data_IF_856548439101
#
_entry.id   IF_856548439101
#
_cell.length_a   1.000
_cell.length_b   1.000
_cell.length_c   1.000
_cell.angle_alpha   90.00
_cell.angle_beta   90.00
_cell.angle_gamma   90.00
#
_symmetry.space_group_name_H-M   'P 1'
#
loop_
_entity.id
_entity.type
_entity.pdbx_description
1 polymer ?
#
# COMPACT_ATOMS: atom_id res chain seq x y z
N UNK A 1 -33.39 -74.76 -6.24
CA UNK A 1 -32.73 -74.65 -5.13
C UNK A 1 -31.03 -74.36 -5.43
N UNK A 2 -31.04 -72.75 -4.73
CA UNK A 2 -30.44 -71.82 -4.93
C UNK A 2 -30.61 -70.51 -5.01
N UNK A 3 -29.97 -69.62 -3.52
CA UNK A 3 -30.63 -68.78 -2.94
C UNK A 3 -30.20 -67.44 -3.51
N UNK A 4 -31.34 -66.71 -3.34
CA UNK A 4 -30.83 -64.89 -3.46
C UNK A 4 -30.75 -64.68 -1.77
N UNK A 5 -29.41 -64.14 -1.64
CA UNK A 5 -29.14 -62.76 -0.88
C UNK A 5 -28.03 -62.62 -0.38
N UNK A 6 -27.55 -61.77 -1.20
CA UNK A 6 -26.49 -60.76 -0.80
C UNK A 6 -26.21 -59.58 -1.45
N UNK A 7 -27.33 -59.06 -1.48
CA UNK A 7 -27.21 -57.43 -1.61
C UNK A 7 -27.30 -57.02 -0.37
N UNK A 8 -25.99 -55.80 0.05
CA UNK A 8 -26.25 -54.90 1.10
C UNK A 8 -24.80 -55.24 2.07
N UNK A 9 -23.97 -55.29 1.33
CA UNK A 9 -22.45 -54.33 2.14
C UNK A 9 -21.44 -53.37 1.54
N UNK A 10 -21.25 -53.98 0.27
CA UNK A 10 -20.06 -53.03 -0.19
C UNK A 10 -20.83 -51.92 -1.61
N UNK A 11 -21.68 -51.26 -1.04
CA UNK A 11 -21.75 -49.70 -1.18
C UNK A 11 -21.27 -48.97 -0.23
N UNK A 12 -20.34 -47.84 -0.57
CA UNK A 12 -19.82 -47.28 0.48
C UNK A 12 -18.07 -47.28 0.57
N UNK A 13 -17.72 -47.24 -0.61
CA UNK A 13 -16.27 -47.23 -0.81
C UNK A 13 -16.32 -46.12 -1.99
N UNK A 14 -16.94 -45.83 -2.61
CA UNK A 14 -16.73 -44.60 -4.12
C UNK A 14 -16.92 -43.44 -3.13
N UNK A 15 -16.05 -42.89 -2.69
CA UNK A 15 -16.00 -41.52 -2.80
C UNK A 15 -14.54 -40.99 -2.27
N UNK A 16 -13.66 -39.83 -2.93
CA UNK A 16 -12.56 -39.64 -2.36
C UNK A 16 -11.20 -39.87 -3.01
N UNK A 17 -11.55 -39.11 -4.69
CA UNK A 17 -10.23 -39.19 -5.60
C UNK A 17 -10.46 -37.97 -6.73
N UNK A 18 -10.90 -36.86 -6.28
CA UNK A 18 -10.83 -35.58 -6.99
C UNK A 18 -9.78 -34.56 -7.02
N UNK A 19 -8.60 -35.04 -7.05
CA UNK A 19 -7.56 -33.97 -6.86
C UNK A 19 -7.91 -32.77 -7.87
N UNK A 20 -8.38 -31.75 -7.25
CA UNK A 20 -8.62 -30.70 -8.00
C UNK A 20 -7.05 -29.70 -8.13
N UNK A 21 -6.27 -30.30 -9.21
CA UNK A 21 -5.33 -29.91 -9.92
C UNK A 21 -5.57 -28.18 -10.21
N UNK A 22 -5.66 -27.15 -9.47
CA UNK A 22 -5.53 -25.92 -9.69
C UNK A 22 -3.97 -25.51 -10.74
N UNK A 23 -4.79 -25.81 -11.84
CA UNK A 23 -3.54 -25.30 -13.28
C UNK A 23 -3.58 -23.77 -13.14
N UNK A 24 -2.86 -23.49 -13.33
CA UNK A 24 -3.09 -21.77 -13.69
C UNK A 24 -3.91 -22.12 -14.98
N UNK A 25 -4.80 -21.39 -14.80
CA UNK A 25 -5.43 -21.29 -16.16
C UNK A 25 -4.60 -20.45 -17.35
N UNK A 26 -3.87 -20.29 -18.11
CA UNK A 26 -3.28 -19.42 -18.52
C UNK A 26 -3.97 -18.82 -19.88
N UNK A 27 -5.18 -18.18 -19.71
CA UNK A 27 -5.95 -17.84 -20.89
C UNK A 27 -5.23 -16.60 -20.90
N UNK A 28 -4.72 -16.39 -22.18
CA UNK A 28 -4.05 -15.50 -23.15
C UNK A 28 -4.53 -14.15 -22.50
N UNK A 29 -6.25 -14.21 -22.53
CA UNK A 29 -7.27 -12.97 -22.49
C UNK A 29 -7.48 -12.44 -21.10
N UNK A 30 -7.11 -12.85 -19.97
CA UNK A 30 -6.60 -12.41 -18.68
C UNK A 30 -5.83 -11.39 -18.40
N UNK A 31 -5.68 -10.75 -18.87
CA UNK A 31 -4.51 -9.32 -18.88
C UNK A 31 -5.10 -8.32 -18.38
N UNK A 32 -5.84 -8.73 -16.79
CA UNK A 32 -5.83 -6.86 -16.52
C UNK A 32 -4.82 -6.63 -16.25
N UNK A 33 -4.91 -5.21 -16.62
CA UNK A 33 -3.58 -4.34 -16.91
C UNK A 33 -3.32 -4.29 -15.28
N UNK A 34 -2.10 -4.59 -14.68
CA UNK A 34 -1.57 -4.37 -13.43
C UNK A 34 -1.81 -2.96 -13.42
N UNK A 35 -2.66 -2.36 -12.80
CA UNK A 35 -2.75 -0.39 -12.95
C UNK A 35 -1.68 -0.72 -11.49
N UNK A 36 -1.08 0.32 -12.06
CA UNK A 36 0.26 1.00 -10.89
C UNK A 36 -0.54 1.53 -9.92
N UNK A 37 -0.42 0.86 -9.03
CA UNK A 37 -1.04 1.39 -7.71
C UNK A 37 -0.71 2.53 -7.17
N UNK A 38 0.39 3.03 -7.83
CA UNK A 38 1.07 4.69 -6.98
C UNK A 38 0.54 5.79 -7.78
N UNK A 39 -0.37 5.38 -9.40
CA UNK A 39 -0.59 6.53 -9.78
C UNK A 39 -1.81 7.27 -8.95
N UNK A 40 -2.27 6.81 -7.83
CA UNK A 40 -3.13 7.23 -7.34
C UNK A 40 -2.72 8.75 -6.61
N UNK A 41 -1.28 8.51 -5.84
CA UNK A 41 -0.94 9.28 -5.01
C UNK A 41 -0.06 10.12 -5.81
N UNK A 42 0.58 9.98 -6.93
CA UNK A 42 0.85 11.25 -8.18
C UNK A 42 0.24 12.45 -7.89
N UNK A 43 0.81 13.67 -8.05
CA UNK A 43 0.41 15.49 -7.71
C UNK A 43 0.62 15.97 -6.68
N UNK A 44 -0.38 17.05 -6.80
CA UNK A 44 0.05 18.10 -5.42
C UNK A 44 -0.82 17.85 -4.29
N UNK A 45 -0.34 17.80 -3.20
CA UNK A 45 -0.94 17.55 -2.11
C UNK A 45 -0.81 18.74 -1.28
N UNK A 46 -2.23 19.16 -0.18
CA UNK A 46 -2.38 19.85 0.72
C UNK A 46 -2.13 19.42 1.95
N UNK A 47 -0.95 18.96 2.73
CA UNK A 47 -0.83 18.54 4.36
C UNK A 47 -1.60 19.52 5.20
N UNK A 48 -2.33 18.69 6.16
CA UNK A 48 -2.73 19.65 7.47
C UNK A 48 -2.24 18.41 8.40
N UNK A 49 -1.46 18.79 9.35
CA UNK A 49 -0.68 17.93 10.71
C UNK A 49 -1.76 18.84 12.06
N UNK A 50 -2.04 17.51 12.71
CA UNK A 50 -2.80 18.14 13.94
C UNK A 50 -1.72 18.81 14.56
N UNK A 51 -0.84 19.80 14.43
CA UNK A 51 -0.23 20.73 14.96
C UNK A 51 -0.80 21.85 14.28
N UNK A 52 -1.72 22.10 13.17
CA UNK A 52 -2.45 23.14 12.79
C UNK A 52 -1.63 23.77 11.77
N UNK A 53 -0.31 22.97 11.46
CA UNK A 53 0.39 23.71 10.12
C UNK A 53 0.08 22.81 9.30
N UNK A 54 -0.49 24.12 7.87
CA UNK A 54 -0.60 23.04 6.52
C UNK A 54 0.74 23.92 5.07
N UNK A 55 0.60 23.04 4.70
CA UNK A 55 1.88 23.26 3.67
C UNK A 55 1.62 21.96 2.15
N UNK A 56 2.67 22.90 1.34
CA UNK A 56 2.11 21.78 0.13
C UNK A 56 3.08 20.41 -0.15
N UNK A 57 2.62 19.38 -0.41
CA UNK A 57 3.94 18.55 -0.32
C UNK A 57 3.24 17.83 -2.38
N UNK A 58 4.56 17.58 -3.23
CA UNK A 58 4.53 17.28 -4.11
C UNK A 58 4.71 15.52 -4.12
N UNK A 59 4.36 14.55 -5.08
CA UNK A 59 4.21 13.30 -4.63
C UNK A 59 4.57 12.93 -6.32
N UNK A 60 5.28 12.37 -6.58
CA UNK A 60 5.85 11.41 -8.06
C UNK A 60 6.38 10.33 -7.65
N UNK A 61 5.93 9.52 -8.74
CA UNK A 61 6.51 8.55 -8.83
C UNK A 61 8.25 7.79 -9.05
N UNK A 62 9.03 7.32 -7.93
CA UNK A 62 9.97 6.44 -8.27
C UNK A 62 10.06 5.85 -9.68
N UNK A 63 11.20 5.96 -10.51
CA UNK A 63 11.57 5.57 -12.04
C UNK A 63 12.26 4.26 -11.84
N UNK A 64 13.02 4.53 -10.77
CA UNK A 64 14.14 3.50 -10.12
C UNK A 64 13.34 2.25 -9.87
N UNK A 65 12.40 2.77 -8.97
CA UNK A 65 11.56 1.37 -7.65
C UNK A 65 10.22 1.63 -8.55
N UNK A 66 9.72 0.06 -8.47
CA UNK A 66 8.39 0.32 -9.55
C UNK A 66 7.46 0.10 -8.11
N UNK A 67 8.10 0.24 -6.33
CA UNK A 67 7.02 0.25 -5.35
C UNK A 67 6.98 1.63 -5.07
N UNK A 68 8.05 2.81 -5.09
CA UNK A 68 7.97 3.50 -4.66
C UNK A 68 7.68 4.86 -5.41
N UNK A 69 7.38 5.77 -3.95
CA UNK A 69 6.43 7.05 -4.44
C UNK A 69 7.91 8.17 -3.91
N UNK A 70 8.00 9.28 -4.13
CA UNK A 70 8.67 10.60 -3.62
C UNK A 70 8.28 11.46 -3.71
N UNK A 71 8.51 12.05 -1.68
CA UNK A 71 7.47 12.92 -1.45
C UNK A 71 8.14 14.04 -1.23
N UNK A 72 8.26 15.08 -2.13
CA UNK A 72 8.96 16.92 -1.79
C UNK A 72 7.91 17.60 -0.59
N UNK A 73 8.80 18.04 0.16
CA UNK A 73 8.19 19.38 1.47
C UNK A 73 7.54 18.14 2.28
N UNK A 74 7.90 16.84 2.61
CA UNK A 74 7.48 16.15 3.39
C UNK A 74 7.82 16.84 4.86
N UNK A 75 6.87 16.99 6.05
CA UNK A 75 7.06 17.56 7.48
C UNK A 75 7.41 19.15 6.73
N UNK A 76 7.16 19.69 5.88
CA UNK A 76 7.56 21.52 5.69
C UNK A 76 9.23 21.21 5.54
N UNK A 77 9.97 20.29 4.97
CA UNK A 77 11.55 20.59 4.88
C UNK A 77 11.85 21.22 3.81
N UNK A 78 10.72 21.43 3.02
CA UNK A 78 11.59 22.28 1.19
C UNK A 78 11.39 21.05 0.58
N UNK A 79 11.65 21.51 -0.72
CA UNK A 79 11.31 21.05 -1.94
C UNK A 79 12.54 20.52 -2.77
N UNK A 80 13.93 20.58 -1.44
CA UNK A 80 15.17 20.11 -2.36
C UNK A 80 15.50 18.75 -1.90
N UNK A 81 15.31 18.19 -0.77
CA UNK A 81 15.04 16.48 -0.86
C UNK A 81 13.16 16.48 -0.49
N UNK A 82 13.77 14.80 -0.78
CA UNK A 82 12.27 13.90 -0.67
C UNK A 82 12.46 13.09 0.68
N UNK A 83 11.40 12.50 1.10
CA UNK A 83 11.24 11.42 1.40
C UNK A 83 10.68 9.97 0.91
N UNK A 84 10.83 8.58 0.75
CA UNK A 84 10.77 7.58 -0.29
C UNK A 84 9.75 7.24 0.53
N UNK A 85 8.58 6.47 0.11
CA UNK A 85 6.92 5.78 0.74
C UNK A 85 6.83 4.75 -0.20
N UNK A 86 6.75 3.52 0.47
CA UNK A 86 6.66 1.91 -0.32
C UNK A 86 5.21 1.62 -0.40
N UNK A 87 4.20 1.88 -1.48
CA UNK A 87 3.27 1.97 -1.75
C UNK A 87 2.94 0.49 -1.96
N UNK A 88 1.79 -0.43 -1.33
CA UNK A 88 1.45 -1.39 -0.94
C UNK A 88 -0.63 -1.25 -0.77
N UNK A 89 -1.02 -1.15 -2.21
CA UNK A 89 -2.24 -0.91 -2.56
C UNK A 89 -2.57 0.09 -2.57
N UNK A 90 -3.53 0.30 -1.19
CA UNK A 90 -4.10 1.52 -0.43
C UNK A 90 -2.90 2.13 0.75
N UNK A 91 -2.02 1.93 0.89
CA UNK A 91 -1.00 2.14 2.13
C UNK A 91 0.09 2.64 1.60
N UNK A 92 0.58 3.59 2.43
CA UNK A 92 2.10 4.03 2.17
C UNK A 92 2.71 3.64 2.82
N UNK A 93 3.86 2.78 3.39
CA UNK A 93 5.04 2.75 4.27
C UNK A 93 6.14 4.13 3.92
N UNK A 94 6.70 4.05 4.78
CA UNK A 94 7.45 5.28 5.28
C UNK A 94 8.74 4.83 6.06
N UNK A 95 9.16 3.92 5.28
CA UNK A 95 10.59 3.18 6.12
C UNK A 95 11.23 4.36 7.22
N UNK A 96 11.87 3.52 8.00
CA UNK A 96 12.63 4.89 8.44
C UNK A 96 14.30 5.56 7.71
N UNK A 97 14.33 6.06 7.67
CA UNK A 97 14.67 6.78 6.73
C UNK A 97 15.33 8.61 7.70
N UNK A 98 16.50 9.13 7.08
CA UNK A 98 17.09 10.20 7.30
C UNK A 98 16.88 11.54 6.48
N UNK A 99 16.94 12.48 6.75
CA UNK A 99 16.44 13.72 5.93
C UNK A 99 17.04 14.89 6.27
N UNK A 100 17.44 16.20 5.92
CA UNK A 100 17.68 17.52 6.05
C UNK A 100 19.07 16.82 6.96
N UNK A 101 20.08 16.60 5.56
CA UNK A 101 21.21 16.28 5.47
C UNK A 101 21.73 15.23 6.56
N UNK A 102 20.83 14.27 7.01
CA UNK A 102 20.50 13.31 8.19
C UNK A 102 20.93 13.62 9.49
N UNK A 103 20.32 14.52 9.87
CA UNK A 103 20.08 15.23 11.09
C UNK A 103 18.40 14.88 11.34
N UNK A 104 17.30 14.76 10.52
CA UNK A 104 16.49 14.12 11.16
C UNK A 104 15.83 12.95 10.60
N UNK A 105 15.53 12.09 11.46
CA UNK A 105 15.05 10.92 11.35
C UNK A 105 13.09 10.78 10.62
N UNK A 106 13.26 9.89 10.44
CA UNK A 106 11.28 9.77 9.85
C UNK A 106 11.02 8.67 9.21
N UNK A 107 10.09 8.06 10.28
CA UNK A 107 9.27 7.11 9.44
C UNK A 107 7.39 6.50 9.73
N UNK A 108 6.96 5.77 9.38
CA UNK A 108 5.20 5.95 9.61
C UNK A 108 4.75 5.25 8.57
N UNK A 109 3.14 5.33 8.40
CA UNK A 109 2.07 4.86 7.85
C UNK A 109 1.16 5.99 6.67
N UNK A 110 0.94 5.62 5.75
CA UNK A 110 0.08 6.68 5.31
C UNK A 110 -1.26 5.57 4.43
N UNK A 111 -2.55 5.49 4.38
CA UNK A 111 -3.77 4.75 4.15
C UNK A 111 -4.64 6.02 3.29
N UNK A 112 -4.73 5.79 1.98
CA UNK A 112 -5.62 6.12 1.16
C UNK A 112 -7.10 6.14 1.39
N UNK A 113 -8.28 7.17 1.84
CA UNK A 113 -9.55 7.01 1.86
C UNK A 113 -10.29 6.75 0.37
N UNK A 114 -11.37 5.86 0.69
CA UNK A 114 -12.16 5.48 -0.61
C UNK A 114 -12.14 6.39 -1.68
N UNK A 115 -12.09 7.95 -1.65
CA UNK A 115 -12.08 9.12 -2.29
C UNK A 115 -11.21 9.03 -3.44
N UNK A 116 -10.11 8.68 -2.68
CA UNK A 116 -8.75 8.88 -3.71
C UNK A 116 -8.22 10.10 -3.85
N UNK A 117 -8.64 11.00 -3.02
CA UNK A 117 -8.74 12.37 -2.78
C UNK A 117 -7.78 13.08 -1.26
N UNK A 118 -7.97 11.82 -0.41
CA UNK A 118 -7.62 12.01 1.10
C UNK A 118 -6.91 10.99 1.25
N UNK A 119 -5.59 11.19 2.12
CA UNK A 119 -4.57 10.01 2.15
C UNK A 119 -4.57 10.40 4.22
N UNK A 120 -4.41 9.81 4.98
CA UNK A 120 -4.31 9.83 6.26
C UNK A 120 -2.97 9.14 6.54
N UNK A 121 -2.07 10.42 7.12
CA UNK A 121 -0.40 9.83 7.58
C UNK A 121 -0.31 10.25 9.53
N UNK A 122 0.19 8.77 9.65
CA UNK A 122 0.76 8.61 10.56
C UNK A 122 2.37 8.16 10.88
N UNK A 123 2.75 9.31 11.13
CA UNK A 123 4.76 8.64 11.27
C UNK A 123 5.06 9.88 12.26
N UNK A 124 6.37 9.52 12.45
CA UNK A 124 7.05 10.09 13.43
C UNK A 124 8.12 10.70 12.76
N UNK A 125 8.77 11.85 13.57
CA UNK A 125 10.14 12.99 13.39
C UNK A 125 11.12 12.53 14.22
N UNK A 126 12.02 12.56 14.28
CA UNK A 126 13.03 13.14 15.37
C UNK A 126 13.72 13.52 14.43
N UNK A 127 14.26 14.57 15.44
CA UNK A 127 15.20 16.13 15.21
C UNK A 127 16.53 15.32 15.77
N UNK A 128 16.98 14.57 16.51
CA UNK A 128 17.83 14.10 17.30
C UNK A 128 17.73 14.36 19.25
N UNK A 129 16.56 15.11 19.21
CA UNK A 129 16.55 15.92 20.42
C UNK A 129 15.16 15.26 21.15
N UNK A 130 14.07 15.50 20.32
CA UNK A 130 12.77 15.19 20.33
C UNK A 130 11.75 14.57 19.25
N UNK A 131 11.51 13.12 19.93
CA UNK A 131 10.35 12.63 18.88
C UNK A 131 9.22 12.87 19.06
N UNK A 132 8.41 13.46 17.40
CA UNK A 132 7.07 13.78 17.58
C UNK A 132 6.97 12.63 16.76
N UNK A 133 5.49 12.46 17.65
CA UNK A 133 4.06 11.91 16.67
C UNK A 133 3.07 13.08 15.84
N UNK A 134 2.69 12.84 14.57
CA UNK A 134 2.43 13.51 13.71
C UNK A 134 1.16 12.81 13.45
N UNK A 135 -0.61 12.95 13.36
CA UNK A 135 -0.97 12.61 12.85
C UNK A 135 -1.21 13.91 11.36
N UNK A 136 -1.67 13.51 10.08
CA UNK A 136 -1.98 14.58 9.18
C UNK A 136 -3.10 13.94 8.06
N UNK A 137 -3.58 14.90 7.79
CA UNK A 137 -4.41 14.84 6.18
C UNK A 137 -4.19 15.88 5.17
N UNK A 138 -3.52 14.69 4.04
CA UNK A 138 -3.36 15.37 2.93
C UNK A 138 -4.55 14.88 1.99
N UNK A 139 -4.68 16.04 1.34
CA UNK A 139 -6.10 16.43 0.53
C UNK A 139 -5.24 16.36 -1.19
N UNK A 140 -5.85 16.05 -1.70
CA UNK A 140 -5.33 16.10 -3.22
C UNK A 140 -5.63 17.54 -3.28
N UNK A 141 -4.62 18.29 -4.23
CA UNK A 141 -5.53 19.64 -4.94
C UNK A 141 -6.06 19.34 -6.45
N UNK A 142 -6.69 20.12 -7.22
CA UNK A 142 -7.35 20.38 -8.10
C UNK A 142 -6.37 20.20 -9.22
N UNK A 143 -6.10 19.54 -10.15
CA UNK A 143 -5.39 19.87 -11.17
C UNK A 143 -6.01 20.84 -12.48
#
# INVERSE_FOLDING_TARGET
>A
MKKPILYFFVAVISIVGVFTACQPDDNPDDITPVVDARLKYQGVWNCTESSTMSYTVNISLDTVNGTQIKMFNFHNLGFEEFSFGIVSNNTITLPSQTMCLGTTTIEGTATMQTNNTTVDFYYTVNDGVNLDTIQAVYTKQSS
#
